data_IF_682561055354
#
_entry.id   IF_682561055354
#
_cell.length_a   1.000
_cell.length_b   1.000
_cell.length_c   1.000
_cell.angle_alpha   90.00
_cell.angle_beta   90.00
_cell.angle_gamma   90.00
#
_symmetry.space_group_name_H-M   'P 1'
#
loop_
_entity.id
_entity.type
_entity.pdbx_description
1 polymer ?
#
# COMPACT_ATOMS: atom_id res chain seq x y z
N UNK A 1 17.03 -5.62 9.35
CA UNK A 1 18.41 -6.12 7.97
C UNK A 1 18.14 -7.08 7.04
N UNK A 2 18.09 -8.65 7.73
CA UNK A 2 18.11 -9.54 7.22
C UNK A 2 16.97 -10.67 6.56
N UNK A 3 15.88 -9.87 6.95
CA UNK A 3 14.46 -10.08 7.21
C UNK A 3 13.92 -9.87 5.69
N UNK A 4 14.37 -8.29 5.29
CA UNK A 4 13.65 -7.79 3.85
C UNK A 4 14.01 -8.21 3.07
N UNK A 5 15.49 -8.72 2.99
CA UNK A 5 16.59 -9.11 1.71
C UNK A 5 15.70 -10.45 1.12
N UNK A 6 14.75 -11.14 1.74
CA UNK A 6 13.87 -12.12 1.19
C UNK A 6 12.71 -11.63 0.31
N UNK A 7 12.50 -10.27 0.91
CA UNK A 7 11.02 -10.10 -0.47
C UNK A 7 11.66 -9.58 -0.87
N UNK A 8 12.85 -9.09 -1.43
CA UNK A 8 13.58 -8.12 -2.59
C UNK A 8 14.43 -9.23 -3.21
N UNK A 9 14.47 -10.14 -3.01
CA UNK A 9 15.26 -11.31 -3.25
C UNK A 9 14.10 -12.03 -4.54
N UNK A 10 13.22 -12.29 -3.71
CA UNK A 10 11.63 -13.11 -4.44
C UNK A 10 11.01 -12.29 -5.62
N UNK A 11 11.23 -10.98 -6.21
CA UNK A 11 11.10 -9.95 -7.06
C UNK A 11 11.75 -10.70 -8.28
N UNK A 12 11.53 -10.75 -9.40
CA UNK A 12 12.09 -10.83 -10.64
C UNK A 12 13.00 -10.00 -11.35
N UNK A 13 14.15 -10.17 -11.33
CA UNK A 13 14.86 -9.16 -11.89
C UNK A 13 14.77 -7.85 -12.85
N UNK A 14 13.83 -8.51 -13.87
CA UNK A 14 13.12 -7.85 -15.43
C UNK A 14 12.07 -7.42 -14.91
N UNK A 15 11.16 -7.72 -13.34
CA UNK A 15 9.69 -6.55 -13.21
C UNK A 15 10.00 -5.76 -13.09
N UNK A 16 9.00 -4.71 -12.99
CA UNK A 16 8.84 -3.47 -12.30
C UNK A 16 8.17 -3.38 -10.71
N UNK A 17 9.43 -2.31 -10.36
CA UNK A 17 8.93 -2.54 -9.13
C UNK A 17 8.69 -0.61 -8.60
N UNK A 18 7.61 -0.54 -7.93
CA UNK A 18 7.59 0.72 -7.42
C UNK A 18 7.93 0.59 -5.46
N UNK A 19 8.96 1.37 -4.78
CA UNK A 19 9.20 1.09 -3.81
C UNK A 19 8.89 2.59 -2.68
N UNK A 20 9.37 2.41 -1.41
CA UNK A 20 9.43 3.34 -0.25
C UNK A 20 10.76 3.55 -0.26
N UNK A 21 11.31 4.46 0.31
CA UNK A 21 12.57 4.98 0.59
C UNK A 21 13.38 3.98 1.12
N UNK A 22 13.06 3.31 1.78
CA UNK A 22 13.62 2.25 2.55
C UNK A 22 14.26 1.50 1.88
N UNK A 23 13.70 0.99 0.81
CA UNK A 23 14.29 0.00 -0.17
C UNK A 23 14.60 0.20 -1.44
N UNK A 24 14.77 2.06 -1.59
CA UNK A 24 15.34 2.34 -2.90
C UNK A 24 17.41 1.61 -3.21
N UNK A 25 17.73 1.95 -1.85
CA UNK A 25 18.97 1.48 -1.90
C UNK A 25 19.10 0.02 -2.05
N UNK A 26 18.55 -0.73 -1.44
CA UNK A 26 18.81 -2.74 -1.74
C UNK A 26 18.10 -2.49 -3.17
N UNK A 27 17.37 -1.94 -3.89
CA UNK A 27 16.83 -2.46 -5.57
C UNK A 27 17.72 -1.60 -6.41
N UNK A 28 18.85 -0.72 -5.81
CA UNK A 28 19.55 -0.21 -6.91
C UNK A 28 19.85 -0.35 -7.98
N UNK A 29 20.21 -1.89 -8.05
CA UNK A 29 20.75 -2.80 -9.21
C UNK A 29 19.69 -3.14 -10.23
N UNK A 30 18.57 -2.81 -10.02
CA UNK A 30 17.15 -2.79 -10.82
C UNK A 30 17.54 -1.58 -11.79
N UNK A 31 16.58 -2.40 -13.22
CA UNK A 31 16.60 -1.52 -14.09
C UNK A 31 15.06 -0.93 -14.04
N UNK A 32 14.14 -1.28 -13.77
CA UNK A 32 12.93 -0.65 -12.77
C UNK A 32 12.58 -0.23 -12.28
N UNK A 33 13.04 0.56 -11.20
CA UNK A 33 13.02 0.62 -9.81
C UNK A 33 11.85 2.25 -10.15
N UNK A 34 11.34 2.73 -9.29
CA UNK A 34 10.38 3.67 -9.37
C UNK A 34 10.41 3.91 -7.67
N UNK A 35 11.10 5.12 -7.11
CA UNK A 35 10.18 5.80 -5.87
C UNK A 35 8.30 6.48 -5.73
N UNK A 36 7.88 5.30 -4.90
CA UNK A 36 6.89 5.03 -4.89
C UNK A 36 5.95 6.49 -4.88
N UNK A 37 6.36 7.44 -3.39
CA UNK A 37 5.79 8.47 -3.32
C UNK A 37 5.94 9.32 -4.36
N UNK A 38 7.02 9.31 -5.24
CA UNK A 38 6.83 10.22 -6.46
C UNK A 38 6.23 10.02 -7.14
N UNK A 39 5.57 8.63 -7.62
CA UNK A 39 4.90 8.43 -8.70
C UNK A 39 3.47 9.32 -7.99
N UNK A 40 3.07 8.87 -7.00
CA UNK A 40 1.91 9.11 -6.40
C UNK A 40 1.87 11.16 -6.56
N UNK A 41 2.56 12.05 -6.79
CA UNK A 41 2.28 13.12 -6.24
C UNK A 41 1.40 14.35 -7.09
N UNK A 42 0.87 13.60 -8.42
CA UNK A 42 -0.21 14.11 -9.49
C UNK A 42 0.49 15.41 -10.24
N UNK A 43 1.84 15.22 -9.76
CA UNK A 43 2.56 16.68 -10.57
C UNK A 43 4.37 16.59 -10.80
N UNK A 44 4.36 16.91 -12.22
CA UNK A 44 5.67 17.15 -12.30
C UNK A 44 6.67 17.94 -11.21
N UNK A 45 7.77 17.35 -10.99
CA UNK A 45 8.91 17.97 -10.41
C UNK A 45 9.03 19.94 -11.73
N UNK A 46 9.48 19.46 -12.67
CA UNK A 46 9.39 20.43 -13.76
C UNK A 46 8.17 21.43 -14.68
N UNK A 47 6.85 20.76 -14.49
CA UNK A 47 5.97 20.91 -15.20
C UNK A 47 4.47 20.96 -14.57
N UNK A 48 3.53 21.12 -15.23
CA UNK A 48 2.49 21.61 -15.01
C UNK A 48 1.57 20.08 -15.29
N UNK A 49 2.16 19.30 -15.54
CA UNK A 49 1.53 18.11 -15.95
C UNK A 49 1.36 17.16 -14.90
N UNK A 50 0.40 16.16 -15.06
CA UNK A 50 0.38 15.13 -14.14
C UNK A 50 1.88 14.07 -14.24
N UNK A 51 2.02 13.30 -12.94
CA UNK A 51 3.40 12.07 -13.40
C UNK A 51 1.91 10.80 -14.21
N UNK A 52 2.30 10.34 -14.91
CA UNK A 52 1.54 9.34 -15.58
C UNK A 52 1.72 7.98 -13.98
N UNK A 53 0.56 7.98 -13.99
CA UNK A 53 -0.11 6.39 -12.84
C UNK A 53 0.18 5.26 -13.77
N UNK A 54 1.71 5.07 -13.82
CA UNK A 54 2.31 3.86 -14.57
C UNK A 54 2.02 2.75 -13.15
N UNK A 55 1.57 1.21 -13.49
CA UNK A 55 1.24 0.31 -12.83
C UNK A 55 2.75 -0.61 -12.95
N UNK A 56 3.58 -0.62 -12.20
CA UNK A 56 4.53 -1.61 -12.06
C UNK A 56 3.89 -2.96 -11.35
N UNK A 57 4.66 -4.04 -11.76
CA UNK A 57 4.68 -5.41 -11.56
C UNK A 57 4.22 -5.59 -9.92
N UNK A 58 5.25 -5.11 -9.28
CA UNK A 58 5.36 -5.03 -7.94
C UNK A 58 5.40 -3.63 -7.12
N UNK A 59 4.98 -3.90 -5.92
CA UNK A 59 4.97 -2.66 -4.98
C UNK A 59 5.77 -3.08 -3.84
N UNK A 60 6.74 -3.23 -3.25
CA UNK A 60 7.32 -3.25 -2.17
C UNK A 60 7.20 -1.73 -1.07
N UNK A 61 6.59 -2.40 -0.11
CA UNK A 61 6.19 -1.25 0.77
C UNK A 61 6.43 -1.15 2.38
N UNK A 62 6.81 -0.17 3.23
CA UNK A 62 7.13 -0.28 4.76
C UNK A 62 5.35 0.04 5.17
N UNK A 63 4.99 -0.67 6.38
CA UNK A 63 4.19 -0.54 7.13
C UNK A 63 3.50 0.58 7.61
N UNK A 64 4.63 1.38 8.18
CA UNK A 64 4.93 2.89 8.61
C UNK A 64 4.47 3.75 7.63
N UNK A 65 4.92 3.06 6.10
CA UNK A 65 4.22 4.27 5.32
C UNK A 65 3.05 3.93 4.47
N UNK A 66 2.70 2.59 4.84
CA UNK A 66 1.07 2.17 4.16
C UNK A 66 0.35 2.82 5.45
N UNK A 67 0.10 2.37 6.72
CA UNK A 67 -0.51 3.27 7.59
C UNK A 67 -0.59 4.72 8.16
N UNK A 68 0.62 5.27 7.81
CA UNK A 68 1.13 6.82 7.94
C UNK A 68 0.70 7.34 7.39
N UNK A 69 0.06 6.97 6.51
CA UNK A 69 -0.83 8.32 4.72
C UNK A 69 0.86 8.43 3.74
N UNK A 70 1.33 7.37 3.85
CA UNK A 70 2.65 7.84 2.62
C UNK A 70 3.32 8.90 2.97
N UNK A 71 3.61 9.53 4.32
CA UNK A 71 4.71 10.52 4.75
C UNK A 71 5.86 10.70 4.19
N UNK A 72 6.69 9.45 2.94
CA UNK A 72 8.18 10.13 2.80
C UNK A 72 8.07 10.98 1.62
N UNK A 73 7.34 11.19 1.05
CA UNK A 73 7.20 12.72 -0.28
C UNK A 73 7.85 13.80 0.94
N UNK A 74 7.10 14.21 1.92
CA UNK A 74 7.39 15.08 2.49
C UNK A 74 9.18 15.62 2.66
N UNK A 75 9.82 14.28 2.87
CA UNK A 75 11.50 14.69 2.67
C UNK A 75 11.87 15.69 1.61
N UNK A 76 11.17 15.89 0.54
CA UNK A 76 11.81 16.78 -0.53
C UNK A 76 10.77 18.03 -0.02
N UNK A 77 11.38 19.35 -0.27
CA UNK A 77 10.44 20.71 0.56
C UNK A 77 9.20 21.14 -0.57
N UNK A 78 9.72 20.37 -1.97
CA UNK A 78 8.43 21.06 -2.92
C UNK A 78 7.11 19.92 -3.25
N UNK A 79 7.80 18.84 -2.65
CA UNK A 79 6.62 17.93 -2.53
C UNK A 79 4.95 18.36 -2.16
N UNK A 80 6.05 18.46 -0.55
CA UNK A 80 4.67 18.55 0.49
C UNK A 80 3.64 19.59 0.33
N UNK A 81 3.62 19.85 -0.49
CA UNK A 81 2.45 20.73 -0.96
C UNK A 81 1.38 19.91 -1.53
N UNK A 82 2.21 18.46 -2.52
CA UNK A 82 1.09 17.71 -3.04
C UNK A 82 1.02 16.37 -2.13
N UNK A 83 1.06 16.44 -0.99
CA UNK A 83 1.47 14.86 -0.42
C UNK A 83 -0.23 14.89 -0.59
N UNK A 84 -1.30 15.57 0.09
CA UNK A 84 -2.87 15.60 -0.29
C UNK A 84 -2.98 14.60 -1.72
N UNK A 85 -2.22 14.56 -2.51
CA UNK A 85 -2.72 13.87 -3.82
C UNK A 85 -2.78 12.06 -3.60
N UNK A 86 -1.52 11.82 -3.14
CA UNK A 86 -1.00 10.52 -2.50
C UNK A 86 -1.87 9.13 -2.56
N UNK A 87 -2.67 9.72 -0.89
CA UNK A 87 -3.27 8.22 -0.68
C UNK A 87 -4.60 8.63 -2.13
N UNK A 88 -5.21 9.12 -2.72
CA UNK A 88 -6.02 9.10 -4.01
C UNK A 88 -5.81 8.01 -4.60
N UNK A 89 -4.46 8.58 -5.18
CA UNK A 89 -3.55 7.96 -6.11
C UNK A 89 -3.09 6.79 -5.76
N UNK A 90 -2.99 6.50 -4.78
CA UNK A 90 -2.01 5.46 -4.20
C UNK A 90 -3.67 4.02 -4.05
N UNK A 91 -4.91 4.64 -3.71
CA UNK A 91 -5.90 3.84 -3.67
C UNK A 91 -6.55 3.37 -5.29
N UNK A 92 -6.13 4.59 -6.16
CA UNK A 92 -6.65 4.03 -7.83
C UNK A 92 -5.47 3.04 -7.71
N UNK A 93 -4.41 3.29 -7.64
CA UNK A 93 -2.74 2.02 -8.18
C UNK A 93 -3.39 1.02 -7.55
N UNK A 94 -3.69 0.58 -6.23
CA UNK A 94 -4.22 -0.61 -5.84
C UNK A 94 -5.36 -1.07 -6.34
N UNK A 95 -6.35 0.08 -6.86
CA UNK A 95 -7.48 -0.68 -7.44
C UNK A 95 -7.23 -1.37 -9.05
N UNK A 96 -6.65 -0.55 -10.09
CA UNK A 96 -6.67 -0.38 -11.02
C UNK A 96 -5.54 -1.44 -11.75
N UNK A 97 -4.72 -1.77 -10.70
CA UNK A 97 -3.52 -2.87 -11.05
C UNK A 97 -3.94 -4.34 -10.47
N UNK A 98 -5.34 -4.30 -9.60
CA UNK A 98 -5.55 -5.50 -8.69
C UNK A 98 -4.40 -6.02 -8.32
N UNK A 99 -3.53 -5.48 -7.64
CA UNK A 99 -2.62 -5.77 -6.75
C UNK A 99 -3.22 -6.35 -5.28
N UNK A 100 -2.67 -7.66 -4.55
CA UNK A 100 -2.52 -7.96 -3.61
C UNK A 100 -1.34 -8.76 -2.95
N UNK A 101 -1.67 -8.56 -1.58
CA UNK A 101 0.04 -8.72 -0.83
C UNK A 101 0.18 -10.32 -1.16
N UNK A 102 1.35 -10.71 -1.38
CA UNK A 102 2.10 -11.80 -1.76
C UNK A 102 2.58 -12.45 -0.36
N UNK A 103 3.25 -11.37 -0.03
CA UNK A 103 4.18 -11.78 1.13
C UNK A 103 5.00 -10.68 2.43
N UNK A 104 4.87 -10.87 3.65
CA UNK A 104 4.87 -10.21 4.41
C UNK A 104 6.38 -10.31 5.63
N UNK A 105 7.11 -9.43 6.07
CA UNK A 105 8.48 -9.62 6.40
C UNK A 105 8.49 -8.58 7.95
N UNK A 106 8.20 -8.37 8.73
CA UNK A 106 8.25 -7.39 10.32
C UNK A 106 7.55 -6.50 9.40
N UNK A 107 8.27 -5.10 9.42
CA UNK A 107 7.22 -3.90 8.62
C UNK A 107 6.99 -3.90 6.75
N UNK A 108 7.43 -4.83 6.19
CA UNK A 108 7.49 -4.98 4.89
C UNK A 108 6.38 -5.76 4.49
N UNK A 109 5.88 -5.00 3.56
CA UNK A 109 4.62 -5.70 2.49
C UNK A 109 5.38 -5.79 0.70
N UNK A 110 5.22 -7.11 0.36
CA UNK A 110 5.55 -7.05 -0.91
C UNK A 110 3.92 -7.41 -1.62
N UNK A 111 3.40 -6.63 -2.87
CA UNK A 111 2.39 -6.55 -3.29
C UNK A 111 2.57 -7.06 -4.61
N UNK A 112 1.71 -7.81 -5.51
CA UNK A 112 1.93 -8.48 -6.76
C UNK A 112 0.99 -7.83 -7.18
N UNK A 113 1.00 -7.02 -8.68
CA UNK A 113 -0.10 -6.81 -9.77
C UNK A 113 -0.85 -8.08 -10.41
N UNK A 114 -2.24 -8.17 -10.93
CA UNK A 114 -3.22 -9.30 -10.77
C UNK A 114 -3.30 -10.07 -9.84
N UNK A 115 -2.54 -10.44 -9.04
CA UNK A 115 -2.44 -11.06 -7.63
C UNK A 115 -4.13 -10.39 -6.49
N UNK A 116 -5.03 -10.62 -6.83
CA UNK A 116 -6.19 -10.07 -6.14
C UNK A 116 -6.07 -11.07 -4.99
N UNK A 117 -6.20 -10.50 -3.40
CA UNK A 117 -6.03 -11.08 -2.49
C UNK A 117 -7.36 -12.00 -2.22
N UNK A 118 -7.49 -13.40 -2.48
CA UNK A 118 -8.96 -13.70 -2.11
C UNK A 118 -9.34 -13.09 -1.35
N UNK A 119 -10.53 -12.84 -1.00
CA UNK A 119 -11.40 -13.06 -0.06
C UNK A 119 -11.64 -13.37 1.26
N UNK A 120 -11.57 -12.68 2.46
CA UNK A 120 -11.60 -13.27 3.97
C UNK A 120 -13.04 -14.43 4.39
N UNK A 121 -13.54 -15.38 4.58
CA UNK A 121 -14.53 -16.03 4.64
C UNK A 121 -15.32 -15.42 5.81
N UNK A 122 -16.50 -14.81 5.38
CA UNK A 122 -16.81 -14.52 6.91
C UNK A 122 -17.18 -14.65 7.98
N UNK A 123 -16.68 -13.94 9.18
CA UNK A 123 -16.31 -15.06 10.30
C UNK A 123 -17.80 -14.25 11.33
N UNK A 124 -18.34 -15.15 12.33
CA UNK A 124 -19.25 -14.14 13.43
C UNK A 124 -18.34 -14.66 14.45
N UNK A 125 -18.32 -13.76 15.35
CA UNK A 125 -18.46 -14.31 16.89
C UNK A 125 -19.39 -14.02 17.50
N UNK A 126 -20.06 -14.70 18.68
CA UNK A 126 -21.28 -14.24 19.75
C UNK A 126 -20.47 -13.50 20.94
N UNK A 127 -20.37 -12.39 20.81
CA UNK A 127 -19.99 -11.22 22.37
C UNK A 127 -20.97 -11.58 23.15
N UNK A 128 -20.34 -11.97 24.34
CA UNK A 128 -21.31 -12.13 25.45
C UNK A 128 -21.51 -10.93 25.99
N UNK A 129 -22.46 -10.08 26.07
CA UNK A 129 -22.62 -8.86 27.38
C UNK A 129 -23.11 -7.81 26.77
N UNK A 130 -23.53 -7.18 25.23
CA UNK A 130 -24.26 -6.45 24.89
C UNK A 130 -25.58 -6.75 23.87
N UNK A 131 -26.82 -6.53 24.34
CA UNK A 131 -27.89 -6.67 24.00
C UNK A 131 -27.95 -5.76 23.35
N UNK A 132 -28.64 -6.27 21.45
CA UNK A 132 -28.54 -5.25 20.24
C UNK A 132 -26.98 -4.78 19.77
N UNK A 133 -26.06 -5.43 19.78
CA UNK A 133 -25.04 -5.08 19.51
C UNK A 133 -24.79 -6.04 17.76
N UNK A 134 -25.08 -5.54 16.77
CA UNK A 134 -24.65 -6.48 15.68
C UNK A 134 -23.52 -5.97 14.67
N UNK A 135 -22.33 -6.45 14.84
CA UNK A 135 -20.73 -6.04 14.62
C UNK A 135 -20.35 -6.88 13.71
N UNK A 136 -19.43 -6.36 12.60
CA UNK A 136 -18.57 -7.31 11.94
C UNK A 136 -17.42 -7.16 11.63
N UNK A 137 -16.28 -6.95 11.45
CA UNK A 137 -15.40 -6.83 11.44
C UNK A 137 -14.53 -6.89 9.79
N UNK A 138 -14.20 -5.84 9.25
CA UNK A 138 -13.48 -5.85 7.58
C UNK A 138 -12.83 -5.64 8.12
N UNK A 139 -11.90 -6.22 7.16
CA UNK A 139 -10.38 -6.13 6.82
C UNK A 139 -10.34 -5.02 5.48
N UNK A 140 -9.77 -4.10 5.23
CA UNK A 140 -9.67 -2.81 4.18
C UNK A 140 -8.57 -3.56 3.23
N UNK A 141 -8.45 -3.46 2.31
CA UNK A 141 -7.70 -3.97 0.79
C UNK A 141 -5.57 -3.71 1.24
N UNK A 142 -5.49 -3.11 2.19
CA UNK A 142 -4.09 -3.06 3.13
C UNK A 142 -3.94 -3.99 4.20
N UNK A 143 -5.24 -4.96 4.80
CA UNK A 143 -4.90 -6.00 5.83
C UNK A 143 -5.09 -5.16 7.34
N UNK A 144 -6.21 -3.88 7.31
CA UNK A 144 -6.33 -3.53 8.65
C UNK A 144 -8.24 -4.03 8.68
N UNK A 145 -7.91 -4.28 10.10
CA UNK A 145 -9.58 -4.33 10.65
C UNK A 145 -9.77 -3.54 11.47
N UNK A 146 -11.22 -3.50 10.43
CA UNK A 146 -11.75 -2.61 11.06
C UNK A 146 -13.08 -2.72 11.55
N UNK A 147 -13.60 -2.37 12.40
CA UNK A 147 -15.10 -2.83 13.70
C UNK A 147 -15.94 -2.20 12.67
N UNK A 148 -16.58 -2.76 11.96
CA UNK A 148 -18.70 -1.99 12.02
C UNK A 148 -19.04 -2.50 12.91
N UNK A 149 -19.98 -1.69 13.12
CA UNK A 149 -20.66 -1.84 14.30
C UNK A 149 -22.18 -1.13 14.26
N UNK A 150 -23.11 -1.99 13.67
CA UNK A 150 -24.53 -1.46 13.53
C UNK A 150 -25.08 -1.17 15.03
N UNK A 151 -25.24 -0.25 15.19
CA UNK A 151 -26.13 0.50 16.74
C UNK A 151 -27.64 0.61 16.23
N UNK A 152 -28.69 -0.63 16.08
CA UNK A 152 -30.09 -0.06 15.99
C UNK A 152 -30.55 0.28 16.96
N UNK A 153 -30.67 1.66 17.22
CA UNK A 153 -31.46 2.90 18.39
C UNK A 153 -33.08 2.11 18.22
N UNK A 154 -32.86 1.49 19.50
CA UNK A 154 -34.63 1.29 19.57
C UNK A 154 -35.14 1.99 20.21
#
# INVERSE_FOLDING_TARGET
MAHDWNLITSIPPGASVAATDRFLAPLSSRENITLLPLMLLDIQQYGVAPYPLTQPDYLLLDEEDVWADLVQAQSLAWTALFASNMIPRFRTLLAEGNYGIIAREGSAFLLEKNKRQTTIPPFSFEERGVEGLTGGLTLDRLGSVKLVTDITDR
#
